data_IF_615460953736
#
_entry.id   IF_615460953736
#
_cell.length_a   1.000
_cell.length_b   1.000
_cell.length_c   1.000
_cell.angle_alpha   90.00
_cell.angle_beta   90.00
_cell.angle_gamma   90.00
#
_symmetry.space_group_name_H-M   'P 1'
#
loop_
_entity.id
_entity.type
_entity.pdbx_description
1 polymer ?
#
# COMPACT_ATOMS: atom_id res chain seq x y z
N UNK A 1 -1.59 -20.72 28.33
CA UNK A 1 -1.72 -20.06 26.86
C UNK A 1 -0.73 -18.99 26.84
N UNK A 2 -0.50 -18.88 26.00
CA UNK A 2 0.73 -17.55 25.32
C UNK A 2 0.02 -16.87 24.39
N UNK A 3 -0.85 -16.51 25.16
CA UNK A 3 -0.97 -14.64 24.80
C UNK A 3 -0.52 -13.40 25.38
N UNK A 4 0.72 -13.77 24.38
CA UNK A 4 1.62 -12.75 24.15
C UNK A 4 1.05 -12.03 23.25
N UNK A 5 0.52 -10.91 23.65
CA UNK A 5 -0.42 -9.47 23.01
C UNK A 5 0.66 -9.14 21.88
N UNK A 6 0.63 -9.82 20.53
CA UNK A 6 1.24 -9.20 19.58
C UNK A 6 1.14 -7.86 19.39
N UNK A 7 1.88 -7.33 20.11
CA UNK A 7 1.36 -5.04 20.30
C UNK A 7 1.51 -5.06 18.70
N UNK A 8 0.81 -4.55 17.74
CA UNK A 8 0.98 -3.70 16.82
C UNK A 8 1.91 -2.41 16.69
N UNK A 9 2.21 -2.18 16.66
CA UNK A 9 3.12 -0.55 15.93
C UNK A 9 1.87 0.27 16.01
N UNK A 10 2.39 1.30 17.00
CA UNK A 10 1.46 2.79 17.21
C UNK A 10 1.71 3.21 15.76
N UNK A 11 3.12 3.33 14.93
CA UNK A 11 3.78 3.43 13.62
C UNK A 11 2.83 3.24 12.13
N UNK A 12 1.89 1.90 12.67
CA UNK A 12 1.59 0.98 11.58
C UNK A 12 0.29 1.57 11.46
N UNK A 13 -0.47 1.84 12.82
CA UNK A 13 -1.56 2.52 12.84
C UNK A 13 -1.65 3.55 13.10
N UNK A 14 -0.80 4.35 13.32
CA UNK A 14 -0.45 6.11 12.33
C UNK A 14 -0.83 5.90 11.10
N UNK A 15 -0.41 4.97 10.13
CA UNK A 15 0.13 4.75 8.90
C UNK A 15 -1.23 4.53 8.24
N UNK A 16 -2.12 3.15 8.82
CA UNK A 16 -3.45 3.40 8.81
C UNK A 16 -3.82 4.07 8.33
N UNK A 17 -4.10 4.88 9.62
CA UNK A 17 -5.16 6.51 9.76
C UNK A 17 -4.65 7.31 8.50
N UNK A 18 -3.66 8.15 7.88
CA UNK A 18 -2.67 8.84 7.51
C UNK A 18 -3.43 8.14 5.70
N UNK A 19 -3.36 6.87 5.86
CA UNK A 19 -3.83 6.77 4.49
C UNK A 19 -5.06 6.67 4.08
N UNK A 20 -5.95 6.16 5.25
CA UNK A 20 -7.39 6.74 5.47
C UNK A 20 -7.86 8.36 5.00
N UNK A 21 -7.24 8.92 5.70
CA UNK A 21 -7.38 10.71 5.99
C UNK A 21 -6.99 11.07 4.45
N UNK A 22 -5.83 10.55 4.15
CA UNK A 22 -5.58 11.13 2.77
C UNK A 22 -5.86 10.47 1.61
N UNK A 23 -7.08 9.35 1.88
CA UNK A 23 -7.44 8.23 0.89
C UNK A 23 -7.73 8.76 -0.63
N UNK A 24 -8.45 10.50 -0.23
CA UNK A 24 -8.77 11.14 -1.98
C UNK A 24 -7.78 11.13 -2.65
N UNK A 25 -6.67 12.09 -2.46
CA UNK A 25 -5.47 12.13 -3.14
C UNK A 25 -4.75 11.36 -3.45
N UNK A 26 -4.37 10.35 -2.47
CA UNK A 26 -3.39 8.87 -2.97
C UNK A 26 -4.46 8.10 -3.92
N UNK A 27 -5.67 8.19 -3.99
CA UNK A 27 -6.74 7.64 -5.36
C UNK A 27 -6.66 8.77 -6.42
N UNK A 28 -6.28 9.96 -6.28
CA UNK A 28 -6.01 10.54 -7.73
C UNK A 28 -4.89 10.58 -7.79
N UNK A 29 -3.62 10.51 -7.29
CA UNK A 29 -2.56 10.33 -7.82
C UNK A 29 -1.96 8.64 -8.62
N UNK A 30 -2.89 7.99 -8.17
CA UNK A 30 -2.76 6.42 -8.44
C UNK A 30 -3.74 6.51 -9.82
N UNK A 31 -4.68 6.97 -9.49
CA UNK A 31 -5.52 7.27 -11.11
C UNK A 31 -4.85 7.73 -12.41
N UNK A 32 -4.18 8.67 -11.59
CA UNK A 32 -3.39 9.63 -12.91
C UNK A 32 -2.11 8.33 -13.17
N UNK A 33 -1.77 7.72 -12.26
CA UNK A 33 -1.01 6.26 -13.15
C UNK A 33 -1.63 5.17 -13.78
N UNK A 34 -2.82 4.95 -13.04
CA UNK A 34 -3.30 3.85 -14.02
C UNK A 34 -4.00 4.57 -15.23
N UNK A 35 -3.76 5.84 -15.49
CA UNK A 35 -4.30 6.16 -17.10
C UNK A 35 -2.90 6.26 -18.01
N UNK A 36 -1.80 6.91 -17.09
CA UNK A 36 -0.68 6.54 -18.25
C UNK A 36 0.00 4.84 -18.55
N UNK A 37 -1.09 3.96 -17.22
CA UNK A 37 -0.52 2.13 -17.62
C UNK A 37 -1.31 1.71 -18.60
N UNK A 38 -2.51 2.34 -18.67
CA UNK A 38 -3.34 1.73 -19.58
C UNK A 38 -3.48 2.53 -21.23
N UNK A 39 -2.53 3.91 -21.17
CA UNK A 39 -1.71 4.07 -21.98
C UNK A 39 -0.62 3.54 -23.18
N UNK A 40 0.14 1.95 -21.89
CA UNK A 40 1.28 2.00 -22.13
C UNK A 40 2.46 2.59 -22.20
N UNK A 41 2.28 4.00 -21.92
CA UNK A 41 3.38 4.49 -21.17
C UNK A 41 3.81 4.16 -19.78
N UNK A 42 5.37 4.24 -19.56
CA UNK A 42 6.31 3.85 -18.97
C UNK A 42 6.04 4.45 -17.04
N UNK A 43 5.30 4.18 -16.09
CA UNK A 43 4.45 4.90 -14.82
C UNK A 43 5.86 4.29 -13.80
N UNK A 44 7.00 3.64 -13.93
CA UNK A 44 8.14 3.23 -13.28
C UNK A 44 8.19 4.59 -12.11
N UNK A 45 9.16 5.82 -13.03
CA UNK A 45 9.19 7.33 -12.50
C UNK A 45 8.09 7.55 -11.33
N UNK A 46 6.97 7.64 -11.72
CA UNK A 46 5.65 7.88 -10.80
C UNK A 46 5.77 7.57 -9.55
N UNK A 47 5.44 6.14 -9.79
CA UNK A 47 5.34 5.47 -8.72
C UNK A 47 6.77 5.87 -7.87
N UNK A 48 8.16 5.61 -8.44
CA UNK A 48 9.48 6.04 -7.64
C UNK A 48 8.79 7.85 -6.82
N UNK A 49 8.69 8.53 -7.32
CA UNK A 49 8.20 9.32 -6.70
C UNK A 49 7.03 9.31 -5.83
N UNK A 50 5.81 8.67 -5.76
CA UNK A 50 4.78 8.36 -4.78
C UNK A 50 5.56 7.87 -3.58
N UNK A 51 6.36 6.76 -3.73
CA UNK A 51 7.40 6.50 -3.07
C UNK A 51 8.41 6.68 -2.01
N UNK A 52 8.92 8.07 -2.88
CA UNK A 52 9.69 9.09 -2.37
C UNK A 52 9.35 9.96 -1.76
N UNK A 53 8.17 10.73 -1.81
CA UNK A 53 7.44 11.49 -1.30
C UNK A 53 6.20 10.79 0.35
N UNK A 54 5.95 9.31 0.52
CA UNK A 54 5.25 9.14 0.99
C UNK A 54 5.58 7.34 1.54
N UNK A 55 7.09 7.29 2.05
CA UNK A 55 7.27 5.99 2.15
C UNK A 55 6.54 4.89 2.86
N UNK A 56 6.00 5.45 4.07
CA UNK A 56 5.37 4.76 4.70
C UNK A 56 4.37 4.44 4.23
N UNK A 57 3.49 4.95 3.65
CA UNK A 57 1.97 4.83 2.43
C UNK A 57 2.36 3.89 1.69
N UNK A 58 3.45 4.69 1.20
CA UNK A 58 4.20 3.05 -0.15
C UNK A 58 4.10 1.49 0.76
N UNK A 59 4.97 1.82 1.47
CA UNK A 59 5.00 0.43 2.38
C UNK A 59 3.82 -0.40 2.65
N UNK A 60 2.56 0.53 2.90
CA UNK A 60 1.55 -0.17 2.97
C UNK A 60 0.65 -0.37 2.20
N UNK A 61 0.65 -0.09 0.52
CA UNK A 61 0.09 -0.27 -0.88
C UNK A 61 0.97 -1.69 -0.63
N UNK A 62 2.27 -1.77 -0.76
CA UNK A 62 3.10 -2.93 -0.95
C UNK A 62 2.27 -3.90 0.21
N UNK A 63 2.14 -4.14 1.07
CA UNK A 63 1.18 -4.83 1.95
C UNK A 63 0.21 -5.24 1.45
N UNK A 64 -0.57 -4.07 0.60
CA UNK A 64 -2.20 -4.53 0.78
C UNK A 64 -2.03 -6.01 -0.26
N UNK A 65 -1.03 -5.50 -1.43
CA UNK A 65 -0.71 -6.90 -2.64
C UNK A 65 -0.18 -7.80 -2.09
N UNK A 66 1.32 -7.92 -1.66
CA UNK A 66 2.13 -8.77 -1.72
C UNK A 66 2.24 -9.48 -0.02
N UNK A 67 1.44 -9.03 0.47
CA UNK A 67 1.73 -9.62 2.39
C UNK A 67 0.06 -9.55 3.27
N UNK A 68 -0.88 -9.81 2.25
CA UNK A 68 -2.33 -9.50 2.54
C UNK A 68 -2.97 -10.05 3.71
N UNK A 69 -2.13 -11.63 4.30
CA UNK A 69 -2.25 -12.19 5.45
C UNK A 69 -1.58 -12.03 6.45
N UNK A 70 -0.46 -11.44 6.31
CA UNK A 70 0.40 -10.46 7.78
C UNK A 70 -0.10 -9.43 7.82
N UNK A 71 -0.97 -8.15 6.69
CA UNK A 71 -1.40 -7.45 6.82
C UNK A 71 -2.34 -7.24 7.62
N UNK A 72 -3.53 -8.47 7.41
CA UNK A 72 -5.02 -9.17 8.17
C UNK A 72 -5.00 -8.80 8.94
N UNK A 73 -3.90 -10.07 9.28
CA UNK A 73 -2.87 -9.98 10.88
C UNK A 73 -3.00 -8.65 11.91
N UNK A 74 -2.48 -7.99 11.46
CA UNK A 74 -1.93 -6.52 12.18
C UNK A 74 -3.10 -5.91 12.30
N UNK A 75 -3.99 -5.48 11.31
CA UNK A 75 -5.71 -5.10 11.07
C UNK A 75 -6.22 -5.66 12.52
N UNK A 76 -6.25 -6.98 12.22
CA UNK A 76 -7.39 -7.34 13.33
C UNK A 76 -6.74 -7.25 14.92
N UNK A 77 -5.60 -7.52 15.18
CA UNK A 77 -4.67 -7.28 16.23
C UNK A 77 -4.81 -5.76 16.36
N UNK A 78 -4.75 -4.94 15.69
CA UNK A 78 -4.42 -3.29 15.85
C UNK A 78 -6.29 -3.05 15.78
N UNK A 79 -7.36 -3.83 15.87
CA UNK A 79 -8.69 -3.26 16.14
C UNK A 79 -8.74 -2.16 14.95
N UNK A 80 -8.13 -2.30 14.02
CA UNK A 80 -8.93 -0.97 13.08
C UNK A 80 -10.00 -1.04 12.53
N UNK A 81 -10.13 -0.26 12.23
CA UNK A 81 -12.01 0.22 12.03
C UNK A 81 -12.21 -0.55 10.30
N UNK A 82 -13.23 -0.99 10.65
CA UNK A 82 -13.92 -1.65 9.23
C UNK A 82 -14.09 -0.53 8.17
N UNK A 83 -14.11 0.99 8.06
CA UNK A 83 -14.33 1.98 7.08
C UNK A 83 -13.15 1.82 6.50
N UNK A 84 -11.69 1.84 7.58
CA UNK A 84 -10.39 1.94 6.71
C UNK A 84 -9.74 0.63 6.43
N UNK A 85 -10.39 -0.21 6.52
CA UNK A 85 -9.86 -1.85 5.66
C UNK A 85 -10.76 -1.88 4.48
N UNK A 86 -12.26 -1.19 4.47
CA UNK A 86 -12.64 -0.94 3.72
C UNK A 86 -11.92 -0.33 2.17
N UNK A 87 -11.52 0.79 2.69
CA UNK A 87 -11.25 2.06 1.92
C UNK A 87 -9.34 1.40 1.36
N UNK A 88 -8.91 0.00 1.97
CA UNK A 88 -7.63 -0.15 1.71
C UNK A 88 -8.07 -1.37 0.36
N UNK A 89 -9.33 -2.02 0.88
CA UNK A 89 -9.82 -3.41 -0.25
C UNK A 89 -10.23 -2.21 -1.27
N UNK A 90 -10.70 -1.21 -1.71
CA UNK A 90 -11.40 0.10 -2.63
C UNK A 90 -9.82 0.24 -3.65
N UNK A 91 -9.12 -0.15 -2.42
CA UNK A 91 -7.57 0.84 -3.39
C UNK A 91 -6.93 -0.80 -4.01
N UNK A 92 -7.17 -1.94 -2.94
CA UNK A 92 -6.61 -3.21 -4.17
C UNK A 92 -7.18 -3.19 -4.69
N UNK A 93 -8.61 -2.96 -5.22
CA UNK A 93 -9.84 -3.67 -6.59
C UNK A 93 -9.58 -2.53 -7.60
N UNK A 94 -9.20 -1.39 -7.16
CA UNK A 94 -9.67 -0.65 -8.22
C UNK A 94 -8.10 -0.10 -9.12
N UNK A 95 -6.91 -0.12 -8.09
CA UNK A 95 -5.47 -0.16 -8.96
C UNK A 95 -4.87 -1.68 -9.14
N UNK A 96 -5.78 -2.71 -9.24
CA UNK A 96 -5.16 -4.22 -9.21
C UNK A 96 -4.21 -4.20 -10.33
N UNK A 97 -4.55 -3.72 -11.20
CA UNK A 97 -3.51 -3.50 -12.56
C UNK A 97 -2.36 -3.15 -12.68
N UNK A 98 -2.07 -2.38 -11.68
CA UNK A 98 -0.41 -1.53 -11.49
C UNK A 98 -0.08 -2.68 -10.27
N UNK A 99 -0.24 -3.96 -9.76
CA UNK A 99 0.08 -4.54 -9.14
C UNK A 99 1.69 -4.99 -9.41
N UNK A 100 1.93 -5.20 -10.42
CA UNK A 100 2.98 -5.90 -11.50
C UNK A 100 3.98 -4.55 -10.95
N UNK A 101 3.90 -3.62 -11.56
CA UNK A 101 4.65 -2.57 -11.61
C UNK A 101 5.16 -1.90 -10.17
N UNK A 102 4.32 -2.36 -9.10
CA UNK A 102 4.89 -2.26 -7.86
C UNK A 102 5.77 -3.01 -7.33
N UNK A 103 5.34 -4.57 -7.51
CA UNK A 103 6.60 -5.60 -7.49
C UNK A 103 7.73 -5.19 -8.37
N UNK A 104 7.62 -5.09 -9.61
CA UNK A 104 9.09 -4.59 -10.53
C UNK A 104 9.75 -3.74 -9.40
N UNK A 105 9.10 -2.02 -8.84
CA UNK A 105 9.85 -1.63 -8.49
C UNK A 105 10.34 -2.27 -6.68
N UNK A 106 9.71 -2.57 -6.00
CA UNK A 106 10.33 -2.82 -4.94
C UNK A 106 11.65 -3.69 -5.10
N UNK A 107 10.91 -4.93 -5.97
CA UNK A 107 12.67 -5.70 -6.48
C UNK A 107 13.70 -5.24 -6.68
N UNK A 108 13.37 -3.85 -7.65
CA UNK A 108 14.57 -3.39 -7.92
C UNK A 108 15.58 -2.31 -6.77
N UNK A 109 14.30 -2.13 -5.82
CA UNK A 109 15.14 -1.27 -4.65
C UNK A 109 15.77 -2.21 -3.30
N UNK A 110 15.39 -3.36 -3.93
CA UNK A 110 15.97 -4.46 -2.66
C UNK A 110 17.27 -5.17 -3.61
N UNK A 111 17.51 -4.52 -4.49
CA UNK A 111 18.99 -4.65 -5.59
C UNK A 111 18.85 -6.60 -5.81
N UNK A 112 17.95 -7.37 -6.64
CA UNK A 112 17.51 -8.60 -6.62
C UNK A 112 17.78 -8.32 -8.51
N UNK A 113 17.47 -7.58 -8.89
CA UNK A 113 17.79 -6.98 -10.38
C UNK A 113 19.03 -6.59 -10.48
N UNK A 114 20.36 -6.48 -9.98
CA UNK A 114 21.82 -6.11 -10.47
C UNK A 114 22.70 -7.76 -10.86
#
# INVERSE_FOLDING_TARGET
MEEEEKKVSGVFLGTVDDFYRGSDKIFDEFDAILSKHSKGDDIMADLKAVRTKNPRIFGLIDSIYHKEAELEDKLDIGKVKQEQREKMLEFKERFSALEEDIDLLVIEEIGVLR
#
